data_IF_635990051944
#
_entry.id   IF_635990051944
#
_cell.length_a   1.000
_cell.length_b   1.000
_cell.length_c   1.000
_cell.angle_alpha   90.00
_cell.angle_beta   90.00
_cell.angle_gamma   90.00
#
_symmetry.space_group_name_H-M   'P 1'
#
loop_
_entity.id
_entity.type
_entity.pdbx_description
1 polymer ?
#
# COMPACT_ATOMS: atom_id res chain seq x y z
N UNK A 1 10.68 -13.86 -6.48
CA UNK A 1 9.40 -14.36 -5.81
C UNK A 1 9.02 -12.59 -5.14
N UNK A 2 7.88 -12.52 -5.59
CA UNK A 2 7.23 -11.10 -4.99
C UNK A 2 5.73 -11.56 -3.90
N UNK A 3 5.53 -11.70 -2.68
CA UNK A 3 4.82 -12.37 -1.96
C UNK A 3 3.59 -11.74 -2.09
N UNK A 4 3.75 -10.07 -2.71
CA UNK A 4 2.55 -9.14 -2.49
C UNK A 4 1.68 -9.57 -3.21
N UNK A 5 2.22 -10.06 -5.07
CA UNK A 5 1.91 -9.90 -5.80
C UNK A 5 1.10 -11.69 -6.20
N UNK A 6 2.15 -12.17 -5.58
CA UNK A 6 1.58 -13.87 -5.62
C UNK A 6 0.81 -14.40 -4.52
N UNK A 7 0.85 -14.19 -3.48
CA UNK A 7 0.09 -14.76 -2.47
C UNK A 7 -0.68 -13.90 -2.05
N UNK A 8 -0.75 -12.53 -1.63
CA UNK A 8 -1.51 -11.44 -1.10
C UNK A 8 -2.82 -10.87 -2.23
N UNK A 9 -2.39 -10.73 -3.18
CA UNK A 9 -3.69 -10.10 -4.00
C UNK A 9 -4.52 -11.28 -4.11
N UNK A 10 -4.43 -12.29 -4.64
CA UNK A 10 -5.19 -13.25 -5.08
C UNK A 10 -5.84 -13.95 -3.95
N UNK A 11 -4.81 -14.10 -2.66
CA UNK A 11 -6.00 -14.21 -1.00
C UNK A 11 -6.60 -13.30 -0.20
N UNK A 12 -6.98 -12.43 -0.94
CA UNK A 12 -7.38 -10.96 -0.13
C UNK A 12 -8.71 -10.78 -1.37
N UNK A 13 -8.45 -11.18 -2.95
CA UNK A 13 -9.81 -11.17 -3.53
C UNK A 13 -10.27 -11.95 -3.46
N UNK A 14 -10.19 -13.31 -3.44
CA UNK A 14 -10.86 -14.65 -3.04
C UNK A 14 -11.57 -14.26 -1.54
N UNK A 15 -11.12 -13.88 -0.51
CA UNK A 15 -11.26 -13.27 0.88
C UNK A 15 -12.84 -12.53 0.64
N UNK A 16 -12.55 -11.70 -0.59
CA UNK A 16 -13.69 -10.13 -0.84
C UNK A 16 -14.44 -11.23 -1.71
N UNK A 17 -14.24 -11.91 -2.55
CA UNK A 17 -15.62 -12.81 -3.52
C UNK A 17 -16.12 -13.53 -2.28
N UNK A 18 -15.44 -14.69 -1.30
CA UNK A 18 -16.17 -15.44 -0.54
C UNK A 18 -17.30 -14.85 0.41
N UNK A 19 -16.81 -13.61 1.09
CA UNK A 19 -17.45 -12.70 2.19
C UNK A 19 -17.59 -13.61 3.21
N UNK A 20 -16.85 -14.24 4.14
CA UNK A 20 -17.25 -14.41 5.01
C UNK A 20 -17.19 -14.20 6.62
N UNK A 21 -17.57 -12.67 5.80
CA UNK A 21 -18.07 -11.76 7.22
C UNK A 21 -18.38 -10.39 6.68
N UNK A 22 -19.56 -9.61 6.97
CA UNK A 22 -20.25 -8.21 6.32
C UNK A 22 -18.40 -8.00 6.33
N UNK A 23 -18.48 -7.20 4.50
CA UNK A 23 -17.68 -6.63 4.01
C UNK A 23 -17.96 -5.13 3.46
N UNK A 24 -17.31 -4.12 3.74
CA UNK A 24 -17.62 -2.50 3.35
C UNK A 24 -16.23 -2.52 2.79
N UNK A 25 -15.77 -2.57 1.26
CA UNK A 25 -14.84 -2.35 0.69
C UNK A 25 -14.41 -0.92 0.33
N UNK A 26 -13.82 -0.61 0.84
CA UNK A 26 -13.27 1.65 0.18
C UNK A 26 -11.75 1.02 -0.74
N UNK A 27 -12.40 2.03 -1.73
CA UNK A 27 -10.80 2.30 -2.56
C UNK A 27 -10.03 3.66 -2.57
N UNK A 28 -8.97 3.84 -2.11
CA UNK A 28 -8.00 4.74 -1.73
C UNK A 28 -8.33 6.25 -2.46
N UNK A 29 -8.69 6.01 -3.66
CA UNK A 29 -8.77 6.81 -4.87
C UNK A 29 -10.13 7.78 -4.55
N UNK A 30 -11.24 6.97 -4.53
CA UNK A 30 -12.81 7.38 -4.17
C UNK A 30 -12.62 8.35 -2.97
N UNK A 31 -11.88 7.16 -1.95
CA UNK A 31 -11.90 7.85 -0.32
C UNK A 31 -11.27 8.89 -0.13
N UNK A 32 -10.19 9.33 -0.68
CA UNK A 32 -9.76 11.08 -0.90
C UNK A 32 -10.08 11.72 -1.46
N UNK A 33 -10.87 11.67 -2.56
CA UNK A 33 -11.46 12.18 -3.54
C UNK A 33 -13.35 12.84 -3.18
N UNK A 34 -13.59 12.00 -2.13
CA UNK A 34 -15.18 12.07 -1.25
C UNK A 34 -15.42 11.51 -0.21
N UNK A 35 -14.29 12.58 0.99
CA UNK A 35 -14.16 11.13 1.89
C UNK A 35 -15.45 11.59 3.13
N UNK A 36 -15.83 12.85 2.96
CA UNK A 36 -17.15 12.89 3.71
C UNK A 36 -18.56 11.26 3.40
N UNK A 37 -18.57 11.90 2.39
CA UNK A 37 -19.57 10.59 1.85
C UNK A 37 -19.17 9.15 2.12
N UNK A 38 -17.82 8.66 1.61
CA UNK A 38 -17.42 7.62 1.90
C UNK A 38 -17.13 7.31 3.91
N UNK A 39 -16.92 8.28 4.57
CA UNK A 39 -17.14 8.25 5.83
C UNK A 39 -18.41 7.64 6.27
N UNK A 40 -19.22 8.82 5.86
CA UNK A 40 -20.68 8.59 6.18
C UNK A 40 -21.38 6.75 5.89
N UNK A 41 -20.92 6.06 4.67
CA UNK A 41 -20.68 4.97 4.19
C UNK A 41 -20.29 4.01 5.45
N UNK A 42 -19.02 4.34 5.79
CA UNK A 42 -18.10 3.48 6.53
C UNK A 42 -19.02 3.36 8.00
N UNK A 43 -19.65 4.50 8.57
CA UNK A 43 -20.48 5.28 9.63
C UNK A 43 -21.27 4.03 9.81
N UNK A 44 -22.55 4.07 9.13
CA UNK A 44 -23.55 3.37 8.69
C UNK A 44 -23.35 2.55 8.31
N UNK A 45 -22.46 1.48 8.01
CA UNK A 45 -22.13 0.08 8.20
C UNK A 45 -21.75 -0.25 9.06
N UNK A 46 -21.18 0.48 10.22
CA UNK A 46 -20.23 0.21 11.53
C UNK A 46 -21.77 -0.14 12.50
N UNK A 47 -22.71 0.92 12.04
CA UNK A 47 -24.01 1.24 12.65
C UNK A 47 -23.32 2.37 13.87
N UNK A 48 -22.53 3.28 13.44
CA UNK A 48 -22.03 4.07 14.48
C UNK A 48 -22.23 5.98 13.59
N UNK A 49 -22.64 6.99 14.80
CA UNK A 49 -23.26 7.97 13.89
C UNK A 49 -21.78 8.66 13.05
N UNK A 50 -22.05 9.52 12.32
CA UNK A 50 -20.78 10.37 11.55
C UNK A 50 -20.80 11.38 12.07
N UNK A 51 -19.76 11.75 12.67
CA UNK A 51 -18.98 13.28 12.90
C UNK A 51 -17.57 13.63 11.93
N UNK A 52 -17.96 14.99 12.29
CA UNK A 52 -16.87 16.16 10.98
C UNK A 52 -15.42 15.65 11.15
N UNK A 53 -15.21 14.90 12.95
CA UNK A 53 -13.92 15.15 13.19
C UNK A 53 -13.36 14.19 12.24
N UNK A 54 -14.34 12.58 11.94
CA UNK A 54 -13.40 11.41 10.77
C UNK A 54 -13.44 12.11 9.73
N UNK A 55 -13.27 13.44 9.24
CA UNK A 55 -12.74 13.69 7.90
C UNK A 55 -11.62 15.04 8.64
N UNK A 56 -12.17 15.41 9.30
CA UNK A 56 -11.15 16.41 10.02
C UNK A 56 -10.47 16.94 10.77
N UNK A 57 -9.72 15.58 10.83
CA UNK A 57 -9.04 15.10 12.25
C UNK A 57 -7.89 16.25 12.53
N UNK A 58 -7.03 16.80 11.37
CA UNK A 58 -6.49 17.98 12.30
C UNK A 58 -7.37 18.74 12.97
N UNK A 59 -8.35 18.74 13.11
CA UNK A 59 -8.89 20.05 13.85
C UNK A 59 -9.11 19.31 15.05
N UNK A 60 -9.54 17.96 15.54
CA UNK A 60 -9.63 17.16 16.58
C UNK A 60 -8.07 16.59 17.24
N UNK A 61 -7.59 16.00 16.23
CA UNK A 61 -5.79 15.74 16.60
C UNK A 61 -5.21 16.72 17.95
N UNK A 62 -5.18 16.25 19.02
CA UNK A 62 -4.35 16.29 20.23
C UNK A 62 -3.10 17.11 19.67
N UNK A 63 -2.69 18.20 19.81
CA UNK A 63 -1.38 18.85 19.65
C UNK A 63 -0.69 17.88 20.74
N UNK A 64 -0.31 17.60 21.39
CA UNK A 64 0.38 16.37 21.92
C UNK A 64 0.99 15.27 21.60
N UNK A 65 2.88 15.01 21.92
CA UNK A 65 2.82 13.74 21.82
C UNK A 65 3.13 12.50 22.12
N UNK A 66 1.91 12.80 23.12
CA UNK A 66 1.18 11.18 23.68
C UNK A 66 0.40 10.66 22.28
N UNK A 67 -0.17 11.46 21.46
CA UNK A 67 -1.41 11.25 19.90
C UNK A 67 -0.30 10.23 19.06
N UNK A 68 1.08 10.19 19.49
CA UNK A 68 1.57 9.02 18.48
C UNK A 68 1.39 7.38 18.11
N UNK A 69 -0.02 7.59 18.08
CA UNK A 69 -0.55 6.73 18.21
C UNK A 69 -0.22 5.67 16.42
N UNK A 70 -1.66 4.84 16.21
CA UNK A 70 -0.93 3.82 14.82
C UNK A 70 -0.94 4.90 13.28
N UNK A 71 -1.20 6.31 13.73
CA UNK A 71 -1.45 6.88 11.96
C UNK A 71 -0.19 7.47 12.20
N UNK A 72 -0.03 7.96 10.36
CA UNK A 72 1.28 8.03 9.81
C UNK A 72 1.85 9.67 10.66
N UNK A 73 1.93 9.64 11.71
CA UNK A 73 2.90 10.61 12.32
C UNK A 73 2.93 12.03 11.43
N UNK A 74 3.78 11.95 10.36
CA UNK A 74 3.97 13.14 9.33
C UNK A 74 3.08 13.44 8.78
N UNK A 75 2.18 13.46 7.97
CA UNK A 75 0.79 13.96 7.97
C UNK A 75 -0.05 14.01 8.47
N UNK A 76 -0.41 13.23 9.11
CA UNK A 76 -1.55 13.93 9.97
C UNK A 76 -1.27 15.16 10.89
N UNK A 77 0.06 15.71 11.33
CA UNK A 77 0.36 16.20 11.64
C UNK A 77 0.28 17.64 11.25
N UNK A 78 0.22 17.58 9.24
CA UNK A 78 0.42 18.52 8.54
C UNK A 78 -0.22 18.92 7.36
N UNK A 79 -1.18 17.42 7.16
CA UNK A 79 -2.90 17.49 6.77
C UNK A 79 -3.71 17.23 7.16
N UNK A 80 -4.46 18.48 7.15
CA UNK A 80 -5.82 18.44 8.12
C UNK A 80 -7.05 17.44 7.99
N UNK A 81 -7.16 16.88 6.73
CA UNK A 81 -7.83 16.27 6.22
C UNK A 81 -7.54 15.46 5.32
N UNK A 82 -7.76 13.91 4.31
CA UNK A 82 -7.92 13.35 2.88
C UNK A 82 -7.41 14.80 2.19
N UNK A 83 -6.37 13.94 1.35
CA UNK A 83 -5.90 14.85 0.33
C UNK A 83 -5.59 13.86 -1.06
N UNK A 84 -5.96 14.79 -2.11
CA UNK A 84 -5.75 13.59 -3.65
C UNK A 84 -4.48 14.21 -4.13
N UNK A 85 -3.48 15.07 -3.15
CA UNK A 85 -1.94 15.14 -3.85
C UNK A 85 -0.84 13.77 -3.62
N UNK A 86 -1.13 12.24 -3.28
CA UNK A 86 -0.96 11.56 -3.35
C UNK A 86 -1.23 10.40 -4.79
N UNK A 87 -2.33 10.75 -5.02
CA UNK A 87 -2.97 9.68 -6.28
C UNK A 87 -2.14 9.34 -7.47
N UNK A 88 -1.49 10.94 -8.17
CA UNK A 88 -0.48 10.19 -9.36
C UNK A 88 1.18 9.77 -8.93
N UNK A 89 1.03 9.86 -7.55
CA UNK A 89 2.42 9.73 -7.26
C UNK A 89 3.14 8.36 -7.56
N UNK A 90 2.81 7.62 -7.92
CA UNK A 90 3.54 5.71 -8.81
C UNK A 90 3.82 6.74 -10.01
N UNK A 91 3.05 7.10 -10.99
CA UNK A 91 3.28 7.51 -11.99
C UNK A 91 4.62 8.21 -12.40
N UNK A 92 4.34 9.61 -11.41
CA UNK A 92 5.87 10.62 -11.30
C UNK A 92 6.65 9.72 -10.74
N UNK A 93 6.53 8.78 -10.26
CA UNK A 93 7.82 8.02 -9.74
C UNK A 93 8.16 7.08 -10.94
N UNK A 94 7.89 6.68 -11.83
CA UNK A 94 7.78 5.68 -12.60
C UNK A 94 8.55 6.64 -14.27
N UNK A 95 8.03 7.72 -14.09
CA UNK A 95 8.59 8.77 -15.28
C UNK A 95 10.19 8.32 -15.33
N UNK A 96 10.52 8.30 -16.75
CA UNK A 96 12.03 7.90 -16.66
C UNK A 96 13.07 6.91 -16.51
N UNK A 97 11.86 5.90 -15.75
CA UNK A 97 12.34 4.74 -15.44
C UNK A 97 11.67 3.36 -16.58
N UNK A 98 12.42 3.21 -17.44
CA UNK A 98 11.48 2.23 -18.50
C UNK A 98 11.62 0.79 -18.29
N UNK A 99 12.85 0.01 -17.64
CA UNK A 99 12.94 -0.58 -16.31
C UNK A 99 11.82 -0.55 -15.74
N UNK A 100 11.53 0.36 -15.00
CA UNK A 100 9.88 -0.01 -14.04
C UNK A 100 8.68 -0.28 -14.87
N UNK A 101 8.59 0.50 -15.38
CA UNK A 101 7.42 0.36 -16.66
C UNK A 101 7.33 -0.78 -17.07
N UNK A 102 8.12 -1.78 -17.69
CA UNK A 102 8.21 -2.69 -18.39
C UNK A 102 7.85 -3.69 -16.61
N UNK A 103 8.61 -3.47 -15.51
CA UNK A 103 8.43 -4.90 -14.44
C UNK A 103 6.96 -4.40 -14.17
N UNK A 104 6.07 -3.31 -14.17
CA UNK A 104 4.79 -2.88 -14.07
C UNK A 104 4.07 -3.65 -14.87
N UNK A 105 4.45 -3.76 -16.43
CA UNK A 105 3.94 -4.39 -17.65
C UNK A 105 4.06 -6.11 -17.09
N UNK A 106 4.67 -6.32 -16.82
CA UNK A 106 4.90 -7.74 -16.88
C UNK A 106 4.05 -8.21 -15.30
N UNK A 107 4.07 -7.83 -14.08
CA UNK A 107 3.45 -7.49 -12.86
C UNK A 107 2.09 -7.93 -13.90
N UNK A 108 1.29 -6.26 -14.01
CA UNK A 108 -0.05 -6.46 -14.56
C UNK A 108 -0.61 -7.46 -15.66
N UNK A 109 0.54 -8.28 -16.15
CA UNK A 109 0.33 -9.96 -17.54
C UNK A 109 0.01 -10.77 -16.43
N UNK A 110 1.00 -10.77 -15.35
CA UNK A 110 0.57 -11.81 -14.23
C UNK A 110 -0.38 -11.79 -13.16
N UNK A 111 -1.51 -10.85 -13.17
CA UNK A 111 -2.46 -10.99 -12.69
C UNK A 111 -4.06 -11.55 -13.43
N UNK A 112 -4.89 -12.05 -12.45
CA UNK A 112 -5.65 -12.91 -12.65
C UNK A 112 -6.69 -11.98 -12.96
N UNK A 113 -7.85 -11.34 -14.56
CA UNK A 113 -8.53 -10.62 -14.71
C UNK A 113 -9.40 -10.44 -13.17
N UNK A 114 -10.06 -11.88 -13.02
CA UNK A 114 -11.10 -11.57 -11.64
C UNK A 114 -11.07 -11.49 -10.24
N UNK A 115 -9.25 -11.22 -10.53
CA UNK A 115 -8.91 -10.70 -8.93
C UNK A 115 -8.98 -9.43 -9.42
N UNK A 116 -8.69 -8.50 -10.72
CA UNK A 116 -8.56 -7.22 -10.91
C UNK A 116 -10.28 -6.64 -10.69
N UNK A 117 -11.15 -7.52 -11.32
CA UNK A 117 -12.52 -6.86 -11.05
C UNK A 117 -12.66 -6.91 -9.50
N UNK A 118 -12.58 -7.87 -9.13
CA UNK A 118 -12.61 -8.06 -7.36
C UNK A 118 -12.18 -6.81 -6.88
N UNK A 119 -11.16 -6.80 -7.18
CA UNK A 119 -10.68 -5.04 -6.66
C UNK A 119 -10.60 -3.68 -7.37
N UNK A 120 -11.73 -3.95 -8.06
CA UNK A 120 -12.39 -2.89 -9.20
C UNK A 120 -11.30 -1.85 -9.90
N UNK A 121 -10.97 -2.70 -10.52
CA UNK A 121 -9.63 -2.30 -11.23
C UNK A 121 -10.35 -3.23 -12.64
N UNK A 122 -9.88 -2.17 -13.72
CA UNK A 122 -9.73 -3.19 -15.19
C UNK A 122 -8.49 -3.20 -15.48
N UNK A 123 -7.51 -4.20 -16.28
CA UNK A 123 -6.92 -4.08 -17.11
C UNK A 123 -6.67 -3.41 -17.99
N UNK A 124 -7.38 -2.56 -18.96
CA UNK A 124 -7.47 -1.89 -19.74
C UNK A 124 -6.98 -0.45 -19.19
N UNK A 125 -7.61 -0.34 -18.27
CA UNK A 125 -7.29 0.98 -17.41
C UNK A 125 -6.10 0.88 -16.61
N UNK A 126 -5.36 0.01 -16.61
CA UNK A 126 -4.14 -0.03 -15.59
C UNK A 126 -3.19 -0.60 -16.54
N UNK A 127 -3.23 -0.67 -17.91
CA UNK A 127 -2.33 -0.49 -18.64
C UNK A 127 -2.32 0.54 -19.66
N UNK A 128 -3.50 1.65 -19.69
CA UNK A 128 -3.88 3.00 -20.14
C UNK A 128 -2.98 3.78 -19.23
N UNK A 129 -2.67 3.44 -17.60
CA UNK A 129 -2.40 4.64 -17.26
C UNK A 129 -0.91 4.19 -16.94
N UNK A 130 0.02 2.96 -17.06
CA UNK A 130 0.75 2.58 -17.36
C UNK A 130 1.47 3.27 -18.77
N UNK A 131 0.66 3.19 -20.04
CA UNK A 131 1.21 4.01 -20.99
C UNK A 131 1.35 5.03 -21.34
N UNK A 132 0.55 5.85 -20.46
CA UNK A 132 0.38 7.39 -20.13
C UNK A 132 1.79 7.88 -19.33
N UNK A 133 2.77 7.12 -18.84
CA UNK A 133 4.04 7.46 -17.82
C UNK A 133 5.14 7.87 -19.07
N UNK A 134 5.62 8.96 -18.84
CA UNK A 134 6.67 8.86 -19.65
C UNK A 134 8.04 8.54 -19.73
N UNK A 135 8.54 7.68 -20.20
CA UNK A 135 9.37 6.22 -20.17
C UNK A 135 10.75 7.36 -20.48
N UNK A 136 11.05 8.54 -21.21
CA UNK A 136 12.01 9.14 -21.16
C UNK A 136 11.66 10.62 -20.32
N UNK A 137 10.82 11.02 -19.70
CA UNK A 137 11.06 12.07 -19.17
C UNK A 137 11.88 12.31 -17.59
N UNK A 138 12.34 13.42 -17.21
CA UNK A 138 13.19 13.68 -16.53
C UNK A 138 13.12 12.95 -14.51
N UNK A 139 13.39 12.11 -14.45
CA UNK A 139 13.40 11.30 -13.00
C UNK A 139 13.49 12.49 -11.81
N UNK A 140 11.80 12.47 -11.14
CA UNK A 140 11.66 13.33 -10.09
C UNK A 140 12.93 12.11 -9.28
N UNK A 141 14.13 13.08 -8.33
CA UNK A 141 14.65 13.16 -7.77
C UNK A 141 14.33 12.22 -6.39
N UNK A 142 15.04 11.11 -6.90
CA UNK A 142 14.99 9.83 -6.26
C UNK A 142 14.94 10.12 -4.46
N UNK A 143 14.93 9.15 -3.10
CA UNK A 143 14.68 10.18 -1.79
C UNK A 143 16.18 10.06 -2.07
N UNK A 144 16.46 11.19 -1.03
CA UNK A 144 18.39 12.24 -0.77
C UNK A 144 18.33 10.42 0.37
N UNK A 145 20.17 10.19 0.06
CA UNK A 145 20.59 9.04 0.52
C UNK A 145 20.12 9.62 2.22
N UNK A 146 19.70 9.44 2.92
CA UNK A 146 19.53 9.38 4.72
C UNK A 146 20.37 8.07 5.07
N UNK A 147 21.30 8.35 6.28
CA UNK A 147 21.14 7.45 7.42
C UNK A 147 20.74 6.00 7.03
N UNK A 148 19.22 6.17 7.39
CA UNK A 148 18.08 5.40 6.97
C UNK A 148 17.98 4.65 5.34
N UNK A 149 18.28 5.23 4.98
CA UNK A 149 18.01 4.28 3.86
C UNK A 149 19.10 3.47 3.12
N UNK A 150 20.37 4.38 3.62
CA UNK A 150 21.70 3.13 3.52
C UNK A 150 21.62 1.92 4.48
N UNK A 151 21.18 2.29 5.90
CA UNK A 151 20.34 1.35 6.93
C UNK A 151 19.62 0.04 6.43
N UNK A 152 18.80 0.19 5.22
CA UNK A 152 17.87 -0.20 5.05
C UNK A 152 18.46 -1.05 3.90
N UNK A 153 19.13 -0.34 3.22
CA UNK A 153 19.98 -1.26 1.92
C UNK A 153 21.07 -2.01 2.77
N UNK A 154 21.70 -2.10 3.49
CA UNK A 154 23.02 -2.83 3.69
C UNK A 154 21.86 -3.96 5.07
N UNK A 155 20.76 -3.71 5.65
CA UNK A 155 20.28 -4.92 5.99
C UNK A 155 19.63 -5.90 4.66
N UNK A 156 18.94 -5.25 4.06
CA UNK A 156 18.30 -6.06 2.97
C UNK A 156 19.28 -6.78 2.22
N UNK A 157 20.61 -6.24 1.92
CA UNK A 157 21.44 -6.98 1.66
C UNK A 157 22.58 -8.28 2.57
N UNK A 158 22.28 -7.66 3.53
CA UNK A 158 22.81 -8.99 4.64
C UNK A 158 21.71 -9.68 4.49
N UNK A 159 19.96 -9.70 4.62
CA UNK A 159 19.35 -10.46 4.53
C UNK A 159 19.33 -11.23 3.13
N UNK A 160 19.56 -10.94 1.80
CA UNK A 160 19.97 -11.78 0.98
C UNK A 160 20.94 -12.54 1.11
N UNK A 161 22.32 -12.50 1.15
CA UNK A 161 23.10 -12.86 1.47
C UNK A 161 23.24 -14.02 3.11
N UNK A 162 22.37 -14.00 4.04
CA UNK A 162 22.01 -14.78 4.91
C UNK A 162 21.11 -15.65 4.73
N UNK A 163 19.76 -15.31 3.28
CA UNK A 163 18.93 -15.74 2.98
C UNK A 163 19.37 -17.16 2.67
N UNK A 164 20.23 -17.16 1.65
CA UNK A 164 20.96 -17.88 0.53
C UNK A 164 21.60 -19.21 1.10
N UNK A 165 22.22 -19.07 2.36
CA UNK A 165 22.99 -19.67 2.84
C UNK A 165 21.86 -20.52 3.86
N UNK A 166 23.33 -21.88 4.62
CA UNK A 166 23.02 -22.77 5.45
C UNK A 166 21.95 -22.02 6.59
N UNK A 167 22.88 -20.92 7.16
CA UNK A 167 22.76 -20.62 8.49
C UNK A 167 21.37 -19.86 8.22
N UNK A 168 20.45 -19.17 7.37
CA UNK A 168 19.26 -18.75 6.66
C UNK A 168 18.46 -19.70 6.87
N UNK A 169 18.61 -20.73 6.29
CA UNK A 169 17.80 -21.71 6.43
C UNK A 169 17.37 -22.27 7.51
N UNK A 170 18.73 -22.27 8.63
CA UNK A 170 18.71 -22.60 10.46
C UNK A 170 17.38 -21.64 10.88
N UNK A 171 17.82 -20.29 10.47
CA UNK A 171 17.25 -18.94 11.43
C UNK A 171 15.84 -19.00 10.92
N UNK A 172 15.13 -19.50 9.24
CA UNK A 172 13.85 -19.71 8.59
C UNK A 172 12.84 -20.68 9.34
N UNK A 173 13.76 -22.02 9.98
CA UNK A 173 13.20 -22.75 10.99
C UNK A 173 12.95 -22.37 11.92
N UNK A 174 13.77 -21.84 12.70
CA UNK A 174 13.73 -21.64 13.83
C UNK A 174 12.53 -20.10 14.56
N UNK A 175 12.26 -19.48 13.13
CA UNK A 175 11.68 -18.87 13.04
C UNK A 175 9.88 -19.30 12.82
N UNK A 176 9.83 -20.12 12.13
CA UNK A 176 8.36 -21.14 11.90
C UNK A 176 8.20 -21.85 13.06
N UNK A 177 9.21 -22.62 13.98
CA UNK A 177 9.16 -23.38 15.23
C UNK A 177 8.25 -22.04 16.11
N UNK A 178 9.14 -21.00 16.51
CA UNK A 178 8.51 -19.61 17.43
C UNK A 178 7.34 -19.19 17.45
N UNK A 179 6.86 -19.30 15.90
CA UNK A 179 5.43 -18.79 14.98
C UNK A 179 4.21 -20.10 15.34
N UNK A 180 5.01 -21.30 15.58
CA UNK A 180 4.15 -22.51 15.99
C UNK A 180 4.03 -22.33 17.73
N UNK A 181 5.08 -22.06 18.28
CA UNK A 181 4.90 -22.08 19.71
C UNK A 181 4.33 -20.87 20.29
N UNK A 182 3.92 -19.64 19.60
CA UNK A 182 3.35 -18.82 19.67
C UNK A 182 1.91 -18.45 19.52
N UNK A 183 1.22 -19.42 19.20
CA UNK A 183 -0.02 -19.91 18.81
C UNK A 183 -1.14 -20.55 19.84
#
# INVERSE_FOLDING_TARGET
HNPVIERYVPAIARFLRERPAPIHPIRYEAMVKSPEEHMRAVSEFLGIDFEDAMVNYGEAAPQSSAARGLGDPMKVASEKRPTTGSLAKWAEQLTGRPDRIAQCREILASLDDADLETWSFSREELEAQIAAVDPGGKRTAGPKLSRHVLERKLLLAARRRVGDNAAGRIVRRAREICDLLLR
#
